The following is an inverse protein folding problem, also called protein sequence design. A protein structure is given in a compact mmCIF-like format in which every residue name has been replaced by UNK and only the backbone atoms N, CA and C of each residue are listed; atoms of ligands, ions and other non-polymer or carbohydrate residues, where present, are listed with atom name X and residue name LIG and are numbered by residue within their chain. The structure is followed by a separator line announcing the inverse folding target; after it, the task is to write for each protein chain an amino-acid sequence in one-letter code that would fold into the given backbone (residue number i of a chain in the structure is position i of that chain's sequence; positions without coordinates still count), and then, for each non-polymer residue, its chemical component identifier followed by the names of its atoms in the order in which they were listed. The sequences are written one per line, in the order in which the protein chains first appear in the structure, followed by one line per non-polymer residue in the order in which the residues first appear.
data_IF_540067571918
#
_entry.id   IF_540067571918
#
_cell.length_a   1.000
_cell.length_b   1.000
_cell.length_c   1.000
_cell.angle_alpha   90.00
_cell.angle_beta   90.00
_cell.angle_gamma   90.00
#
_symmetry.space_group_name_H-M   'P 1'
#
loop_
_entity.id
_entity.type
_entity.pdbx_description
1 polymer ?
#
# COMPACT_ATOMS: atom_id res chain seq x y z
N UNK A 1 13.21 -5.55 22.75
CA UNK A 1 12.24 -4.61 23.23
C UNK A 1 12.64 -3.94 21.77
N UNK A 2 11.72 -3.56 21.29
CA UNK A 2 11.51 -2.58 20.49
C UNK A 2 11.96 -1.14 20.71
N UNK A 3 12.54 -0.48 20.42
CA UNK A 3 13.38 0.65 21.32
C UNK A 3 11.87 1.74 20.56
N UNK A 4 11.02 2.70 21.09
CA UNK A 4 9.86 3.47 20.52
C UNK A 4 10.63 4.74 20.74
N UNK A 5 10.13 6.04 19.35
CA UNK A 5 11.02 6.80 19.46
C UNK A 5 9.59 8.05 19.40
N UNK A 6 10.06 8.72 19.81
CA UNK A 6 9.11 10.07 19.36
C UNK A 6 9.44 10.41 18.19
N UNK A 7 8.42 10.79 17.13
CA UNK A 7 9.17 11.51 15.86
C UNK A 7 7.92 12.29 15.75
N UNK A 8 8.01 13.47 15.10
CA UNK A 8 7.67 14.89 14.64
C UNK A 8 7.32 14.42 13.07
N UNK A 9 5.97 14.04 12.84
CA UNK A 9 5.92 14.12 10.96
C UNK A 9 5.13 15.59 10.66
N UNK A 10 5.63 15.46 9.08
CA UNK A 10 4.57 16.92 9.09
C UNK A 10 3.82 16.29 7.53
N UNK A 11 2.87 16.55 8.04
CA UNK A 11 1.43 16.10 6.70
C UNK A 11 0.66 17.45 6.71
N UNK A 12 0.19 17.76 5.32
CA UNK A 12 -0.19 18.45 4.98
C UNK A 12 0.03 20.44 5.30
N UNK A 13 1.36 20.53 5.94
CA UNK A 13 1.34 21.68 6.95
C UNK A 13 0.96 21.61 8.05
N UNK A 14 1.00 20.39 8.32
CA UNK A 14 0.41 20.24 9.96
C UNK A 14 1.77 19.66 10.68
N UNK A 15 1.86 19.69 12.13
CA UNK A 15 3.42 18.88 12.75
C UNK A 15 1.97 18.16 13.68
N UNK A 16 2.44 16.19 13.17
CA UNK A 16 1.98 15.48 14.35
C UNK A 16 3.19 14.54 14.83
N UNK A 17 3.16 14.40 16.01
CA UNK A 17 3.98 14.14 17.26
C UNK A 17 3.34 12.77 17.50
N UNK A 18 4.13 11.37 16.81
CA UNK A 18 4.06 10.44 17.13
C UNK A 18 5.19 9.66 17.58
N UNK A 19 4.67 8.55 18.41
CA UNK A 19 5.49 7.70 18.91
C UNK A 19 5.66 6.60 18.38
N UNK A 20 6.85 5.93 17.86
CA UNK A 20 6.61 4.60 16.43
C UNK A 20 7.24 3.87 17.19
N UNK A 21 7.86 2.51 16.69
CA UNK A 21 9.24 1.60 16.27
C UNK A 21 10.23 1.99 15.71
N UNK A 22 11.66 2.05 15.74
CA UNK A 22 12.37 2.63 15.02
C UNK A 22 12.42 1.71 13.69
N UNK A 23 12.44 0.75 13.52
CA UNK A 23 12.12 -0.08 12.31
C UNK A 23 10.93 0.94 11.46
N UNK A 24 10.00 0.96 12.01
CA UNK A 24 8.85 1.61 11.46
C UNK A 24 9.00 3.13 11.03
N UNK A 25 10.01 3.99 11.50
CA UNK A 25 10.13 5.15 11.15
C UNK A 25 10.59 5.65 9.37
N UNK A 26 11.41 5.02 9.25
CA UNK A 26 11.53 5.01 7.55
C UNK A 26 10.98 5.00 6.77
N UNK A 27 9.58 4.16 7.14
CA UNK A 27 8.25 3.90 5.88
C UNK A 27 7.57 4.88 6.99
N UNK A 28 7.28 5.19 7.77
CA UNK A 28 6.49 6.44 8.32
C UNK A 28 6.81 8.00 7.13
N UNK A 29 7.97 8.10 7.47
CA UNK A 29 8.49 9.28 6.70
C UNK A 29 8.52 9.39 5.45
N UNK A 30 8.70 8.30 4.92
CA UNK A 30 8.32 7.82 3.04
C UNK A 30 7.30 8.14 2.91
N UNK A 31 6.41 7.91 3.40
CA UNK A 31 4.62 7.67 3.31
C UNK A 31 3.94 9.10 3.64
N UNK A 32 4.83 9.77 4.76
CA UNK A 32 4.32 11.21 4.82
C UNK A 32 4.69 11.98 3.47
N UNK A 33 6.04 11.88 3.13
CA UNK A 33 6.53 12.65 2.14
C UNK A 33 5.73 12.30 0.88
N UNK A 34 5.24 11.16 0.70
CA UNK A 34 4.52 10.67 -0.93
C UNK A 34 3.27 11.09 -0.74
N UNK A 35 2.87 11.77 0.28
CA UNK A 35 1.08 11.79 0.84
C UNK A 35 1.75 13.50 0.35
N UNK A 36 2.16 14.01 0.65
CA UNK A 36 2.58 15.59 0.74
C UNK A 36 2.83 16.07 -0.28
N UNK A 37 3.35 15.23 -1.59
CA UNK A 37 3.67 15.01 -3.16
C UNK A 37 2.31 15.13 -3.86
N UNK A 38 1.45 14.06 -3.00
CA UNK A 38 -0.09 13.97 -4.19
C UNK A 38 -0.59 14.54 -3.55
N UNK A 39 -0.65 15.61 -2.05
CA UNK A 39 -1.61 16.96 -2.06
C UNK A 39 -1.36 18.16 -2.95
N UNK A 40 0.18 18.38 -2.98
CA UNK A 40 0.51 19.40 -3.56
C UNK A 40 -0.10 19.62 -5.40
N UNK A 41 0.11 17.96 -5.88
CA UNK A 41 -0.60 17.53 -7.26
C UNK A 41 -2.04 17.96 -7.11
N UNK A 42 -2.72 17.99 -6.22
CA UNK A 42 -3.73 18.18 -6.49
C UNK A 42 -4.11 19.55 -6.21
N UNK A 43 -3.61 19.71 -5.00
CA UNK A 43 -3.28 21.50 -4.88
C UNK A 43 -3.16 22.19 -6.49
N UNK A 44 -2.56 22.06 -6.81
CA UNK A 44 -2.50 22.34 -8.63
C UNK A 44 -2.92 21.83 -9.57
N UNK A 45 -3.68 21.56 -9.76
CA UNK A 45 -4.68 20.67 -10.84
C UNK A 45 -5.97 20.98 -10.23
N UNK A 46 -6.45 21.35 -9.17
CA UNK A 46 -7.45 21.37 -8.80
C UNK A 46 -7.55 22.77 -8.04
N UNK A 47 -8.02 23.68 -8.08
CA UNK A 47 -8.02 25.25 -7.49
C UNK A 47 -9.11 24.33 -5.98
N UNK A 48 -9.18 23.81 -5.44
CA UNK A 48 -9.85 23.29 -4.24
C UNK A 48 -8.97 23.97 -3.13
N UNK A 49 -9.83 24.93 -2.35
CA UNK A 49 -9.65 25.84 -1.34
C UNK A 49 -9.57 25.13 -0.26
N UNK A 50 -9.66 23.63 -0.01
CA UNK A 50 -10.26 22.85 1.39
C UNK A 50 -9.19 21.98 1.29
N UNK A 51 -8.22 21.87 2.35
CA UNK A 51 -7.37 21.20 2.66
C UNK A 51 -7.64 19.60 3.11
N UNK A 52 -8.91 19.84 3.69
CA UNK A 52 -9.76 18.56 3.75
C UNK A 52 -10.12 17.58 3.06
N UNK A 53 -11.06 18.34 1.65
CA UNK A 53 -11.15 17.88 0.77
C UNK A 53 -10.16 17.07 -0.02
N UNK A 54 -8.60 17.35 -0.33
CA UNK A 54 -7.43 17.45 -0.98
C UNK A 54 -7.07 16.27 -0.04
N UNK A 55 -7.15 16.40 1.29
CA UNK A 55 -6.80 15.08 1.80
C UNK A 55 -7.85 13.76 1.46
N UNK A 56 -9.28 13.78 1.77
CA UNK A 56 -10.38 13.21 1.19
C UNK A 56 -9.77 12.49 0.18
N UNK A 57 -9.30 13.17 -0.84
CA UNK A 57 -8.97 12.84 -2.20
C UNK A 57 -8.33 11.62 -2.74
N UNK A 58 -7.15 12.03 -1.65
CA UNK A 58 -5.88 11.57 -1.60
C UNK A 58 -6.03 9.80 -1.10
N UNK A 59 -7.33 10.08 -0.01
CA UNK A 59 -7.54 9.28 0.79
C UNK A 59 -7.91 8.08 0.17
N UNK A 60 -8.82 8.28 -0.59
CA UNK A 60 -9.63 7.78 -2.05
C UNK A 60 -8.87 7.10 -3.12
N UNK A 61 -7.92 7.65 -3.16
CA UNK A 61 -6.76 7.37 -4.17
C UNK A 61 -6.01 6.14 -3.94
N UNK A 62 -5.79 6.36 -2.66
CA UNK A 62 -4.96 5.40 -2.28
C UNK A 62 -5.46 3.74 -2.06
N UNK A 63 -6.56 4.10 -1.13
CA UNK A 63 -8.07 3.09 -1.11
C UNK A 63 -7.65 2.42 -2.39
N UNK A 64 -8.16 3.00 -3.58
CA UNK A 64 -8.48 2.55 -4.73
C UNK A 64 -7.38 1.75 -5.36
N UNK A 65 -5.75 2.05 -5.02
CA UNK A 65 -4.46 1.43 -5.18
C UNK A 65 -4.42 -0.06 -4.88
N UNK A 66 -4.78 0.42 -3.39
CA UNK A 66 -4.85 -0.47 -2.56
C UNK A 66 -5.55 -2.01 -2.64
N UNK A 67 -6.86 -1.60 -2.97
CA UNK A 67 -7.62 -3.08 -3.30
C UNK A 67 -7.58 -3.06 -4.88
N UNK A 68 -6.90 -2.62 -5.91
CA UNK A 68 -6.61 -2.86 -7.05
C UNK A 68 -4.96 -3.99 -6.88
N UNK A 69 -4.31 -3.44 -5.97
CA UNK A 69 -3.37 -4.27 -5.61
C UNK A 69 -3.52 -5.73 -4.74
N UNK A 70 -4.48 -5.59 -3.98
CA UNK A 70 -5.46 -6.98 -3.56
C UNK A 70 -5.80 -7.50 -4.55
N UNK A 71 -6.63 -7.16 -5.55
CA UNK A 71 -7.28 -7.66 -6.74
C UNK A 71 -6.13 -8.51 -7.22
N UNK A 72 -5.13 -7.76 -7.98
CA UNK A 72 -3.68 -8.47 -8.31
C UNK A 72 -3.30 -9.53 -7.81
N UNK A 73 -3.06 -9.49 -6.53
CA UNK A 73 -2.27 -10.36 -5.56
C UNK A 73 -3.12 -11.77 -5.79
N UNK A 74 -4.86 -11.56 -5.49
CA UNK A 74 -5.56 -12.70 -5.34
C UNK A 74 -5.65 -13.04 -6.56
N UNK A 75 -5.52 -12.28 -7.94
CA UNK A 75 -5.96 -13.07 -9.09
C UNK A 75 -4.13 -14.00 -9.55
N UNK A 76 -3.38 -13.56 -9.34
CA UNK A 76 -2.02 -14.07 -9.58
C UNK A 76 -1.70 -15.56 -8.55
N UNK A 77 -2.53 -15.41 -7.49
CA UNK A 77 -2.36 -16.58 -6.57
C UNK A 77 -3.08 -17.79 -6.73
N UNK A 78 -4.35 -17.09 -7.23
CA UNK A 78 -5.26 -18.47 -8.02
C UNK A 78 -5.02 -18.89 -9.70
N UNK A 79 -4.27 -17.67 -10.16
CA UNK A 79 -3.53 -18.58 -11.59
C UNK A 79 -1.88 -19.73 -11.32
N UNK A 80 -1.90 -19.45 -9.86
CA UNK A 80 -0.67 -19.97 -9.69
C UNK A 80 -1.16 -21.40 -9.23
N UNK A 81 -1.88 -21.17 -8.35
CA UNK A 81 -2.60 -22.45 -7.69
C UNK A 81 -3.36 -23.44 -8.76
N UNK A 82 -3.82 -23.12 -9.53
CA UNK A 82 -4.37 -23.84 -11.17
C UNK A 82 -3.01 -24.61 -11.79
N UNK A 83 -1.87 -23.82 -11.80
CA UNK A 83 -0.68 -24.58 -12.86
C UNK A 83 -0.30 -25.21 -11.96
N UNK A 84 -0.30 -25.32 -10.45
CA UNK A 84 0.39 -26.42 -9.66
C UNK A 84 -0.65 -27.78 -9.46
N UNK A 85 -2.18 -27.26 -10.03
CA UNK A 85 -2.68 -28.71 -9.74
C UNK A 85 -2.66 -28.91 -10.89
N UNK A 86 -2.34 -28.32 -12.34
CA UNK A 86 -2.55 -29.28 -13.45
C UNK A 86 -0.60 -29.55 -13.50
N UNK A 87 -0.11 -29.71 -12.87
CA UNK A 87 1.60 -30.29 -12.62
C UNK A 87 1.19 -31.61 -11.61
N UNK A 88 0.48 -31.76 -10.66
CA UNK A 88 -0.04 -32.62 -9.50
C UNK A 88 -0.65 -33.73 -10.59
N UNK A 89 -1.40 -33.61 -11.45
CA UNK A 89 -2.49 -34.20 -12.09
C UNK A 89 -2.05 -34.91 -12.99
N UNK A 90 -0.88 -34.05 -14.32
CA UNK A 90 0.49 -34.93 -15.05
C UNK A 90 1.48 -36.00 -14.28
N UNK A 91 1.57 -35.61 -12.91
CA UNK A 91 2.85 -36.51 -12.49
C UNK A 91 2.00 -37.76 -11.54
N UNK A 92 0.38 -37.28 -11.58
CA UNK A 92 -0.25 -38.71 -10.83
C UNK A 92 -0.68 -39.86 -12.21
N UNK A 93 -0.50 -39.19 -13.17
CA UNK A 93 -1.05 -39.71 -14.52
C UNK A 93 0.40 -40.22 -15.37
N UNK A 94 1.13 -39.83 -14.77
CA UNK A 94 2.44 -41.05 -15.07
C UNK A 94 3.07 -42.08 -13.90
N UNK A 95 2.95 -41.70 -13.08
CA UNK A 95 2.49 -42.69 -11.70
C UNK A 95 1.75 -43.76 -12.12
N UNK A 96 0.04 -43.72 -12.61
CA UNK A 96 -0.52 -44.49 -12.95
C UNK A 96 -0.10 -45.26 -14.15
N UNK A 97 0.77 -44.60 -14.53
CA UNK A 97 0.87 -45.26 -16.27
C UNK A 97 2.14 -46.24 -15.90
N UNK A 98 3.21 -46.58 -14.96
CA UNK A 98 3.87 -47.27 -14.40
C UNK A 98 3.10 -48.55 -13.25
#
# INVERSE_FOLDING_TARGET
MGETIKIKLEIANRLYPLTINQEQEESLRDSALKINQMIKKFENNYEVRDKQDVLAMCSLHFASIANKNIKEVNNSSSEDDEKILELIDLIDVHLKTY
#
